data_IF_493079986113
#
_entry.id   IF_493079986113
#
_cell.length_a   1.000
_cell.length_b   1.000
_cell.length_c   1.000
_cell.angle_alpha   90.00
_cell.angle_beta   90.00
_cell.angle_gamma   90.00
#
_symmetry.space_group_name_H-M   'P 1'
#
loop_
_entity.id
_entity.type
_entity.pdbx_description
1 polymer ?
#
# COMPACT_ATOMS: atom_id res chain seq x y z
N UNK A 1 -33.92 -2.88 37.97
CA UNK A 1 -33.40 -2.75 36.44
C UNK A 1 -32.77 -1.79 36.13
N UNK A 2 -31.40 -2.34 35.74
CA UNK A 2 -30.54 -1.84 35.25
C UNK A 2 -30.63 -1.91 33.34
N UNK A 3 -29.90 -0.90 32.87
CA UNK A 3 -30.47 -1.28 31.52
C UNK A 3 -29.41 -1.62 31.19
N UNK A 4 -30.13 -2.90 30.18
CA UNK A 4 -29.56 -3.45 29.12
C UNK A 4 -29.16 -3.05 28.07
N UNK A 5 -27.34 -2.85 28.35
CA UNK A 5 -26.61 -2.04 27.09
C UNK A 5 -25.96 -3.12 26.17
N UNK A 6 -27.46 -3.28 25.23
CA UNK A 6 -26.89 -3.82 23.86
C UNK A 6 -25.68 -3.49 23.51
N UNK A 7 -24.57 -3.65 23.72
CA UNK A 7 -23.03 -3.55 23.27
C UNK A 7 -23.46 -3.45 21.94
N UNK A 8 -23.19 -2.45 21.25
CA UNK A 8 -22.90 -2.34 19.73
C UNK A 8 -22.03 -2.77 18.87
N UNK A 9 -22.44 -4.01 18.35
CA UNK A 9 -21.73 -5.41 18.06
C UNK A 9 -20.67 -4.24 16.91
N UNK A 10 -19.39 -4.78 17.39
CA UNK A 10 -18.02 -4.21 16.90
C UNK A 10 -17.61 -4.59 15.30
N UNK A 11 -18.55 -5.45 14.95
CA UNK A 11 -18.44 -5.79 13.38
C UNK A 11 -19.58 -4.88 12.69
N UNK A 12 -20.15 -4.33 13.31
CA UNK A 12 -21.48 -3.04 12.70
C UNK A 12 -20.51 -1.96 12.66
N UNK A 13 -20.13 -1.72 13.39
CA UNK A 13 -19.15 -0.24 13.72
C UNK A 13 -17.80 -0.32 12.74
N UNK A 14 -17.21 -1.47 12.86
CA UNK A 14 -16.29 -1.68 11.80
C UNK A 14 -16.35 -2.00 10.15
N UNK A 15 -17.74 -2.61 10.09
CA UNK A 15 -18.38 -2.68 8.63
C UNK A 15 -19.12 -0.59 8.19
N UNK A 16 -19.32 -0.25 8.83
CA UNK A 16 -20.06 1.42 8.61
C UNK A 16 -18.60 2.45 8.52
N UNK A 17 -17.71 1.89 9.71
CA UNK A 17 -16.17 3.01 9.32
C UNK A 17 -15.36 2.16 8.02
N UNK A 18 -15.66 1.42 7.30
CA UNK A 18 -15.00 0.67 6.10
C UNK A 18 -15.75 1.50 5.08
N UNK A 19 -16.88 1.64 5.31
CA UNK A 19 -18.28 2.24 4.19
C UNK A 19 -18.15 3.81 4.19
N UNK A 20 -18.17 4.46 5.34
CA UNK A 20 -17.44 5.87 5.21
C UNK A 20 -15.85 6.12 4.62
N UNK A 21 -14.68 5.42 5.14
CA UNK A 21 -14.12 5.67 4.36
C UNK A 21 -13.69 5.32 2.77
N UNK A 22 -14.64 4.77 2.34
CA UNK A 22 -14.18 4.52 0.91
C UNK A 22 -15.10 5.73 0.54
N UNK A 23 -16.10 5.91 1.17
CA UNK A 23 -17.39 6.82 0.67
C UNK A 23 -16.77 8.56 0.78
N UNK A 24 -15.52 8.98 1.47
CA UNK A 24 -14.81 9.57 1.55
C UNK A 24 -13.37 9.76 1.05
N UNK A 25 -12.90 8.59 0.51
CA UNK A 25 -11.98 8.47 -0.39
C UNK A 25 -12.37 8.74 -2.24
N UNK A 26 -13.50 8.83 -1.90
CA UNK A 26 -14.19 9.20 -3.39
C UNK A 26 -14.79 10.82 -3.35
N UNK A 27 -14.69 11.15 -2.26
CA UNK A 27 -15.22 12.59 -1.84
C UNK A 27 -14.03 13.74 -2.73
N UNK A 28 -14.47 14.83 -3.09
CA UNK A 28 -13.82 15.86 -3.95
C UNK A 28 -12.81 16.49 -2.72
N UNK A 29 -13.69 17.13 -1.86
CA UNK A 29 -13.55 17.80 -0.66
C UNK A 29 -12.69 17.30 -0.09
N UNK A 30 -13.00 15.53 0.67
CA UNK A 30 -11.48 15.31 1.14
C UNK A 30 -10.41 15.18 0.46
N UNK A 31 -10.83 14.42 -0.20
CA UNK A 31 -9.56 14.32 -1.37
C UNK A 31 -8.34 15.70 -1.17
N UNK A 32 -8.70 16.70 -1.68
CA UNK A 32 -8.22 18.15 -1.68
C UNK A 32 -7.32 18.29 -0.74
N UNK A 33 -7.65 18.14 0.38
CA UNK A 33 -7.43 18.21 1.71
C UNK A 33 -6.73 17.11 2.38
N UNK A 34 -6.62 15.96 1.44
CA UNK A 34 -5.72 14.68 2.13
C UNK A 34 -5.13 13.93 1.26
N UNK A 35 -4.74 14.27 0.12
CA UNK A 35 -4.28 13.43 -0.77
C UNK A 35 -2.85 13.90 -0.86
N UNK A 36 -1.70 12.72 -0.85
CA UNK A 36 -0.72 12.93 -0.55
C UNK A 36 -0.12 13.34 0.88
N UNK A 37 -0.68 13.32 1.67
CA UNK A 37 -0.20 13.69 2.91
C UNK A 37 0.34 12.66 3.73
N UNK A 38 -0.22 11.39 3.46
CA UNK A 38 0.59 10.40 4.27
C UNK A 38 0.57 9.41 3.04
N UNK A 39 1.76 8.75 2.93
CA UNK A 39 1.92 7.43 2.23
C UNK A 39 2.47 6.61 3.29
N UNK A 40 1.97 4.92 2.73
CA UNK A 40 2.58 3.68 2.86
C UNK A 40 3.43 3.11 2.42
N UNK A 41 3.55 1.99 2.86
CA UNK A 41 5.18 1.18 2.39
C UNK A 41 4.56 -0.28 3.17
N UNK A 42 3.73 -1.03 2.81
CA UNK A 42 3.61 -2.46 3.13
C UNK A 42 3.50 -3.48 2.43
N UNK A 43 3.26 -4.41 2.93
CA UNK A 43 3.63 -6.26 1.86
C UNK A 43 2.11 -6.52 2.31
N UNK A 44 1.55 -7.38 1.57
CA UNK A 44 0.62 -8.54 1.70
C UNK A 44 0.74 -9.59 1.13
N UNK A 45 0.36 -10.32 1.72
CA UNK A 45 0.01 -11.66 0.79
C UNK A 45 -1.40 -12.16 -0.09
N UNK A 46 -1.48 -13.02 -0.85
CA UNK A 46 -2.60 -13.12 -2.02
C UNK A 46 -2.36 -14.21 -2.46
N UNK A 47 -4.21 -14.99 -2.55
CA UNK A 47 -4.07 -16.13 -3.12
C UNK A 47 -3.50 -16.76 -3.98
N UNK A 48 -2.81 -16.24 -4.71
CA UNK A 48 -1.85 -16.68 -5.82
C UNK A 48 -0.37 -17.72 -5.18
N UNK A 49 -0.30 -18.54 -6.12
CA UNK A 49 1.28 -19.63 -5.64
C UNK A 49 1.89 -19.13 -7.37
N UNK A 50 2.96 -18.81 -6.87
CA UNK A 50 3.76 -18.62 -8.80
C UNK A 50 4.40 -20.36 -9.03
N UNK A 51 4.11 -20.23 -10.11
CA UNK A 51 4.79 -21.88 -10.62
C UNK A 51 5.68 -22.52 -10.14
N UNK A 52 6.17 -22.84 -9.75
CA UNK A 52 7.45 -23.32 -8.63
C UNK A 52 7.90 -23.08 -7.43
N UNK A 53 6.99 -22.58 -7.23
CA UNK A 53 6.66 -22.16 -5.39
C UNK A 53 5.61 -23.12 -4.57
N UNK A 54 5.98 -23.17 -3.53
CA UNK A 54 4.93 -23.73 -2.48
C UNK A 54 4.18 -22.42 -1.76
N UNK A 55 4.59 -20.99 -1.36
CA UNK A 55 4.13 -19.90 -0.89
C UNK A 55 2.94 -19.57 -1.30
N UNK A 56 2.21 -18.10 -0.70
CA UNK A 56 1.66 -17.27 -1.30
C UNK A 56 2.71 -16.49 -1.67
N UNK A 57 2.33 -15.78 -3.36
CA UNK A 57 2.82 -14.89 -3.55
C UNK A 57 2.83 -13.12 -2.59
N UNK A 58 3.44 -12.62 -2.63
CA UNK A 58 3.33 -11.46 -1.54
C UNK A 58 3.43 -10.22 -2.59
N UNK A 59 2.65 -9.15 -2.35
CA UNK A 59 2.87 -7.89 -3.24
C UNK A 59 2.90 -6.30 -2.43
N UNK A 60 4.27 -5.42 -2.69
CA UNK A 60 4.29 -4.79 -1.83
C UNK A 60 3.95 -3.31 -2.42
N UNK A 61 3.36 -2.47 -1.86
CA UNK A 61 2.21 -1.53 -1.90
C UNK A 61 2.87 0.09 -1.36
N UNK A 62 3.08 0.50 -2.83
CA UNK A 62 3.57 2.29 -2.42
C UNK A 62 1.96 2.74 -2.69
N UNK A 63 1.17 3.22 -1.58
CA UNK A 63 -0.06 3.66 -1.62
C UNK A 63 -0.72 5.56 -1.22
N UNK A 64 -1.26 6.31 -1.14
CA UNK A 64 -2.02 6.97 -0.38
C UNK A 64 -3.20 7.06 0.72
N UNK A 65 -2.89 7.42 1.80
CA UNK A 65 -4.05 6.39 2.59
C UNK A 65 -5.59 7.15 2.55
N UNK A 66 -5.48 8.55 1.78
CA UNK A 66 -6.50 9.35 2.13
C UNK A 66 -7.54 8.85 0.57
N UNK A 67 -7.16 7.98 -0.51
CA UNK A 67 -7.54 7.79 -1.55
C UNK A 67 -7.68 6.46 -1.65
N UNK A 68 -6.88 5.73 -0.55
CA UNK A 68 -6.77 4.69 -1.18
C UNK A 68 -5.86 4.24 -2.87
N UNK A 69 -5.55 4.99 -3.59
CA UNK A 69 -4.49 5.00 -4.59
C UNK A 69 -3.62 4.38 -4.80
N UNK A 70 -3.06 2.99 -4.81
CA UNK A 70 -1.75 2.57 -5.31
C UNK A 70 -0.66 3.12 -6.59
N UNK A 71 0.37 4.08 -5.73
CA UNK A 71 1.32 4.96 -6.37
C UNK A 71 2.11 3.68 -7.13
N UNK A 72 2.34 2.92 -6.71
CA UNK A 72 3.42 1.68 -7.13
C UNK A 72 3.21 0.54 -6.08
N UNK A 73 3.62 -0.37 -7.40
CA UNK A 73 3.33 -2.07 -6.38
C UNK A 73 4.34 -2.72 -7.79
N UNK A 74 4.82 -4.07 -6.43
CA UNK A 74 5.56 -5.07 -7.16
C UNK A 74 5.34 -6.04 -6.90
N UNK A 75 5.39 -7.31 -7.29
CA UNK A 75 5.14 -9.00 -6.71
C UNK A 75 5.86 -9.62 -7.18
N UNK A 76 5.90 -10.85 -5.78
CA UNK A 76 6.79 -11.93 -6.05
C UNK A 76 7.04 -12.44 -5.02
N UNK A 77 8.07 -13.55 -4.23
CA UNK A 77 7.59 -13.83 -3.09
C UNK A 77 7.70 -13.27 -1.86
N UNK A 78 8.14 -13.59 -0.93
CA UNK A 78 8.08 -13.38 0.25
C UNK A 78 9.87 -13.36 0.83
N UNK A 79 10.67 -14.00 0.21
CA UNK A 79 12.13 -14.18 0.19
C UNK A 79 12.87 -12.68 -0.39
N UNK A 80 12.12 -12.21 -1.65
CA UNK A 80 12.07 -11.44 -2.75
C UNK A 80 11.43 -9.74 -1.93
N UNK A 81 10.65 -9.87 -0.44
CA UNK A 81 10.10 -8.34 0.46
C UNK A 81 11.12 -7.49 0.18
N UNK A 82 12.04 -7.33 0.51
CA UNK A 82 13.37 -6.47 0.22
C UNK A 82 13.21 -5.42 -0.94
N UNK A 83 13.31 -6.24 -2.39
CA UNK A 83 13.20 -6.19 -3.48
C UNK A 83 11.70 -5.10 -4.09
N UNK A 84 10.87 -6.25 -3.71
CA UNK A 84 9.58 -5.62 -4.28
C UNK A 84 9.19 -4.46 -3.17
N UNK A 85 9.76 -4.00 -2.46
CA UNK A 85 9.44 -2.74 -1.77
C UNK A 85 10.35 -1.62 -2.40
N UNK A 86 11.65 -1.58 -2.65
CA UNK A 86 12.33 -0.91 -3.50
C UNK A 86 11.75 -0.61 -5.32
N UNK A 87 10.95 -1.70 -5.74
CA UNK A 87 10.90 -1.64 -7.51
C UNK A 87 9.84 -1.15 -7.01
N UNK A 88 8.83 -1.41 -5.56
CA UNK A 88 7.35 -0.27 -6.21
C UNK A 88 8.03 1.00 -5.71
N UNK A 89 8.47 0.97 -4.99
CA UNK A 89 8.81 2.67 -5.11
C UNK A 89 9.59 3.26 -5.87
N UNK A 90 10.30 2.70 -7.05
CA UNK A 90 10.31 3.35 -7.83
C UNK A 90 9.31 3.26 -8.96
N UNK A 91 8.58 2.07 -9.03
CA UNK A 91 7.40 2.62 -9.90
C UNK A 91 6.66 3.36 -9.91
N UNK A 92 6.30 3.58 -8.22
CA UNK A 92 5.68 5.17 -7.41
C UNK A 92 6.28 6.15 -7.91
N UNK A 93 7.80 6.24 -8.01
CA UNK A 93 8.11 7.51 -8.25
C UNK A 93 7.82 7.88 -9.98
N UNK A 94 8.12 7.19 -11.00
CA UNK A 94 7.75 6.83 -12.14
C UNK A 94 6.35 7.38 -12.75
N UNK A 95 5.32 6.85 -11.79
CA UNK A 95 4.30 6.95 -11.81
C UNK A 95 4.05 8.40 -11.80
N UNK A 96 4.69 9.30 -10.55
CA UNK A 96 4.72 10.32 -10.03
C UNK A 96 5.02 11.72 -11.11
N UNK A 97 6.14 11.05 -11.47
CA UNK A 97 6.38 11.55 -12.82
C UNK A 97 5.93 11.59 -13.96
N UNK A 98 5.40 10.44 -14.40
CA UNK A 98 4.25 10.49 -15.85
C UNK A 98 2.79 10.97 -15.54
N UNK A 99 2.56 11.27 -14.18
CA UNK A 99 1.11 12.48 -13.62
C UNK A 99 1.39 13.46 -13.41
N UNK A 100 2.51 13.77 -13.16
CA UNK A 100 3.25 15.21 -13.51
C UNK A 100 3.20 16.41 -13.90
N UNK A 101 2.72 16.80 -15.24
CA UNK A 101 1.91 17.50 -16.17
C UNK A 101 0.18 17.18 -15.69
N UNK A 102 -0.10 16.49 -15.38
CA UNK A 102 -1.46 16.09 -15.11
C UNK A 102 -2.13 16.81 -13.85
N UNK A 103 -1.27 15.79 -12.91
CA UNK A 103 -1.04 16.54 -11.54
C UNK A 103 -1.43 18.01 -10.36
N UNK A 104 -2.22 18.25 -9.38
CA UNK A 104 -1.86 19.67 -8.86
C UNK A 104 -1.83 18.52 -7.55
N UNK A 105 -0.87 18.89 -6.96
CA UNK A 105 -1.24 18.84 -5.35
C UNK A 105 -1.22 20.25 -4.15
N UNK A 106 -2.61 20.24 -4.27
CA UNK A 106 -2.57 21.71 -3.60
C UNK A 106 -1.65 21.12 -1.64
N UNK A 107 -1.00 20.75 -1.91
CA UNK A 107 -0.36 19.71 -0.64
C UNK A 107 1.31 20.79 -0.38
N UNK A 108 1.86 21.78 0.43
CA UNK A 108 2.79 21.96 0.36
C UNK A 108 3.78 21.96 1.41
N UNK A 109 3.44 20.62 2.23
CA UNK A 109 3.89 20.36 3.21
C UNK A 109 4.90 18.92 3.22
N UNK A 110 5.39 18.82 3.66
CA UNK A 110 6.09 17.20 3.35
C UNK A 110 5.30 15.86 4.26
N UNK A 111 4.77 15.05 3.11
CA UNK A 111 4.37 13.80 3.58
C UNK A 111 4.43 12.62 4.89
N UNK A 112 3.85 12.18 5.73
CA UNK A 112 4.11 11.66 6.68
C UNK A 112 4.48 10.19 5.79
N UNK A 113 5.70 9.38 6.41
CA UNK A 113 5.53 7.79 5.67
C UNK A 113 5.62 6.89 7.01
N UNK A 114 4.57 5.92 6.73
CA UNK A 114 4.35 4.83 7.07
C UNK A 114 5.36 3.39 6.81
N UNK A 115 6.58 2.93 7.31
CA UNK A 115 7.23 1.76 6.66
C UNK A 115 6.63 0.30 7.24
N UNK A 116 6.65 -0.63 6.67
CA UNK A 116 6.76 -2.20 7.27
C UNK A 116 7.74 -2.21 6.80
N UNK A 117 8.86 -2.74 7.55
CA UNK A 117 9.86 -3.55 6.67
C UNK A 117 9.90 -4.82 7.46
N UNK A 118 10.47 -5.79 5.88
CA UNK A 118 11.09 -7.27 6.16
C UNK A 118 11.33 -7.53 7.93
N UNK A 119 11.39 -8.83 8.23
CA UNK A 119 11.66 -9.39 9.78
C UNK A 119 13.12 -9.64 9.99
N UNK A 120 14.00 -9.49 8.99
CA UNK A 120 15.70 -9.08 9.03
C UNK A 120 16.32 -8.01 9.68
N UNK A 121 15.59 -6.90 9.89
CA UNK A 121 15.58 -5.63 9.76
C UNK A 121 16.07 -5.14 11.37
N UNK A 122 17.01 -5.39 11.90
CA UNK A 122 16.83 -4.51 13.33
C UNK A 122 16.62 -2.93 13.26
N UNK A 123 17.03 -2.29 14.32
CA UNK A 123 16.61 -0.87 14.31
C UNK A 123 17.27 -0.17 13.06
N UNK A 124 16.43 0.19 11.84
CA UNK A 124 17.46 0.81 10.98
C UNK A 124 17.10 2.09 11.12
N UNK A 125 18.39 3.13 11.49
CA UNK A 125 18.50 4.66 11.07
C UNK A 125 18.28 4.87 9.88
N UNK A 126 16.89 5.74 9.70
CA UNK A 126 16.81 5.98 8.25
C UNK A 126 17.63 7.48 7.97
N UNK A 127 18.34 7.38 6.64
CA UNK A 127 19.16 8.75 6.20
C UNK A 127 18.75 9.96 6.31
N UNK A 128 19.15 10.62 6.43
CA UNK A 128 19.07 12.41 6.74
C UNK A 128 17.95 12.80 5.61
N UNK A 129 18.04 12.18 3.97
CA UNK A 129 17.61 12.93 3.31
C UNK A 129 16.09 12.15 3.68
N UNK A 130 15.60 11.09 3.86
CA UNK A 130 14.49 10.42 4.04
C UNK A 130 13.58 11.63 5.26
N UNK A 131 14.48 11.83 6.63
CA UNK A 131 13.79 12.36 7.67
C UNK A 131 13.51 13.86 6.58
N UNK A 132 14.67 13.90 5.69
CA UNK A 132 14.29 15.53 5.35
C UNK A 132 12.89 16.05 4.63
N UNK A 133 12.63 14.74 3.88
CA UNK A 133 11.79 14.56 3.06
C UNK A 133 10.48 14.17 3.33
N UNK A 134 10.08 13.79 4.55
CA UNK A 134 9.44 13.19 5.79
C UNK A 134 9.10 14.20 6.77
N UNK A 135 7.65 15.04 7.52
CA UNK A 135 7.11 14.97 7.81
C UNK A 135 7.34 14.14 9.35
N UNK A 136 7.14 13.31 9.37
CA UNK A 136 7.16 12.11 10.17
C UNK A 136 7.42 10.45 9.60
N UNK A 137 8.01 9.93 10.30
CA UNK A 137 8.70 8.66 9.88
C UNK A 137 8.42 7.59 10.98
N UNK A 138 7.32 6.72 10.72
CA UNK A 138 7.25 5.14 11.48
C UNK A 138 7.68 4.47 10.87
N UNK A 139 8.56 3.66 11.38
CA UNK A 139 9.57 2.52 10.89
C UNK A 139 8.84 1.39 12.15
N UNK A 140 8.14 0.59 11.27
CA UNK A 140 7.70 -0.99 12.08
C UNK A 140 8.12 -2.15 11.86
N UNK A 141 8.97 -2.49 12.72
CA UNK A 141 9.80 -4.39 12.66
C UNK A 141 8.19 -5.08 12.63
N UNK A 142 8.61 -6.28 11.40
CA UNK A 142 7.47 -7.06 11.65
C UNK A 142 7.40 -7.76 12.65
N UNK A 143 6.50 -7.69 13.70
CA UNK A 143 5.88 -8.59 15.10
C UNK A 143 4.88 -8.25 15.61
N UNK A 144 3.94 -9.34 15.91
CA UNK A 144 2.33 -9.33 16.62
C UNK A 144 1.39 -8.54 15.15
N UNK A 145 1.90 -7.36 14.65
CA UNK A 145 1.01 -6.79 13.80
C UNK A 145 1.31 -7.62 12.64
N UNK A 146 -0.20 -7.53 11.70
CA UNK A 146 -0.26 -7.99 10.14
C UNK A 146 0.59 -7.30 9.64
N UNK A 147 1.74 -7.78 8.77
CA UNK A 147 1.82 -7.18 7.23
C UNK A 147 0.18 -6.66 6.51
N UNK A 148 0.58 -5.75 5.95
CA UNK A 148 -1.16 -5.60 5.09
C UNK A 148 -2.08 -5.08 5.31
N UNK A 149 -2.15 -5.02 7.34
CA UNK A 149 -3.56 -4.71 7.97
C UNK A 149 -3.29 -3.14 7.45
N UNK A 150 -2.41 -2.46 7.41
CA UNK A 150 -2.65 -0.77 6.92
C UNK A 150 -3.45 -0.77 5.51
N UNK A 151 -3.20 -2.13 4.29
CA UNK A 151 -3.47 -1.86 3.20
C UNK A 151 -4.80 -1.92 3.55
N UNK A 152 -5.07 -2.83 4.37
CA UNK A 152 -6.90 -3.32 4.47
C UNK A 152 -7.63 -2.52 5.58
N UNK A 153 -6.69 -1.69 5.77
CA UNK A 153 -7.55 -0.71 6.48
C UNK A 153 -7.86 0.81 5.96
N UNK A 154 -7.26 0.43 4.52
CA UNK A 154 -7.61 1.43 4.32
C UNK A 154 -8.65 0.97 2.55
N UNK A 155 -8.09 -0.22 2.05
CA UNK A 155 -8.32 -0.26 0.47
C UNK A 155 -10.10 -1.48 0.96
N UNK A 156 -9.56 -1.89 2.05
CA UNK A 156 -10.18 -3.16 2.62
C UNK A 156 -9.87 -4.38 2.18
N UNK A 157 -10.57 -5.74 2.63
CA UNK A 157 -10.26 -7.32 2.28
C UNK A 157 -9.52 -7.26 1.30
N UNK A 158 -10.00 -6.39 0.29
CA UNK A 158 -9.56 -7.02 -1.01
C UNK A 158 -9.37 -5.51 -2.02
N UNK A 159 -8.48 -6.48 -2.92
CA UNK A 159 -8.16 -4.91 -4.46
C UNK A 159 -9.07 -5.57 -5.74
N UNK A 160 -9.79 -5.13 -6.24
CA UNK A 160 -10.80 -5.82 -7.31
C UNK A 160 -11.06 -7.42 -6.64
N UNK A 161 -10.74 -8.28 -7.42
CA UNK A 161 -11.62 -9.61 -6.89
C UNK A 161 -10.08 -10.01 -5.77
N UNK A 162 -9.22 -9.98 -5.70
CA UNK A 162 -8.07 -10.57 -4.82
C UNK A 162 -7.99 -10.15 -3.66
N UNK A 163 -8.38 -11.48 -3.03
CA UNK A 163 -8.79 -10.93 -1.56
C UNK A 163 -7.21 -10.85 -0.99
N UNK A 164 -6.95 -9.44 0.03
CA UNK A 164 -5.84 -9.58 0.66
C UNK A 164 -5.54 -10.46 2.11
N UNK A 165 -4.53 -10.97 2.30
CA UNK A 165 -4.59 -11.80 3.28
C UNK A 165 -3.61 -11.66 4.06
N UNK A 166 -3.72 -10.18 4.65
CA UNK A 166 -2.60 -9.74 5.92
C UNK A 166 -2.73 -11.00 6.94
N UNK A 167 -1.57 -10.75 7.39
CA UNK A 167 -0.57 -12.13 8.64
C UNK A 167 -0.14 -13.32 7.83
N UNK A 168 -0.72 -13.61 6.82
CA UNK A 168 -0.64 -14.75 6.02
C UNK A 168 1.13 -15.04 5.57
N UNK A 169 1.58 -13.44 5.19
CA UNK A 169 3.07 -12.73 4.81
C UNK A 169 4.15 -13.34 5.86
N UNK A 170 3.80 -13.92 7.05
CA UNK A 170 4.94 -14.24 7.90
C UNK A 170 4.53 -15.04 8.93
N UNK A 171 3.54 -16.42 8.00
CA UNK A 171 3.51 -17.44 9.29
C UNK A 171 4.38 -18.38 9.52
N UNK A 172 4.96 -18.26 10.42
CA UNK A 172 6.33 -19.00 10.99
C UNK A 172 6.48 -20.53 11.06
N UNK A 173 5.12 -20.99 10.25
CA UNK A 173 5.00 -21.89 9.57
C UNK A 173 4.53 -21.44 7.83
N UNK A 174 5.52 -21.58 7.10
CA UNK A 174 5.61 -21.64 5.79
C UNK A 174 4.56 -22.00 5.28
N UNK A 175 2.96 -21.99 5.46
CA UNK A 175 1.91 -23.25 5.04
C UNK A 175 1.98 -23.56 3.69
N UNK A 176 2.14 -24.61 3.27
CA UNK A 176 2.07 -24.86 2.03
C UNK A 176 0.91 -24.74 1.09
N UNK A 177 0.39 -24.22 0.11
CA UNK A 177 -0.88 -23.64 -0.42
C UNK A 177 -1.31 -23.79 -1.07
N UNK A 178 -0.03 -24.32 -2.20
CA UNK A 178 -0.37 -25.11 -3.66
C UNK A 178 -1.54 -25.94 -3.36
N UNK A 179 -1.90 -26.82 -2.59
CA UNK A 179 -2.96 -27.89 -2.24
C UNK A 179 -4.80 -26.50 -2.03
N UNK A 180 -4.90 -25.35 -1.77
CA UNK A 180 -5.83 -25.04 -1.24
C UNK A 180 -6.72 -24.71 -2.93
N UNK A 181 -8.11 -25.03 -3.09
CA UNK A 181 -8.85 -24.92 -4.08
C UNK A 181 -9.35 -23.21 -4.44
N UNK A 182 -8.87 -22.40 -3.43
CA UNK A 182 -9.34 -21.10 -3.36
C UNK A 182 -7.68 -20.25 -3.63
N UNK A 183 -6.66 -21.03 -4.30
CA UNK A 183 -5.68 -20.28 -4.52
C UNK A 183 -5.36 -20.62 -6.23
N UNK A 184 -4.74 -19.54 -6.63
CA UNK A 184 -4.35 -19.41 -8.26
C UNK A 184 -3.28 -20.07 -8.56
N UNK A 185 -3.31 -20.88 -9.45
CA UNK A 185 -1.35 -21.71 -9.62
C UNK A 185 -1.32 -20.91 -10.67
N UNK A 186 -0.17 -20.25 -10.93
CA UNK A 186 0.06 -19.02 -12.14
C UNK A 186 1.50 -19.29 -12.58
N UNK A 187 1.43 -19.01 -13.59
CA UNK A 187 3.03 -18.81 -14.42
C UNK A 187 3.33 -17.13 -13.51
N UNK A 188 4.76 -16.65 -13.52
CA UNK A 188 4.95 -15.37 -12.68
C UNK A 188 4.24 -14.38 -13.94
N UNK A 189 3.85 -14.49 -15.32
CA UNK A 189 4.03 -13.21 -16.35
C UNK A 189 2.02 -13.30 -15.77
N UNK A 190 1.44 -14.35 -15.81
CA UNK A 190 -0.24 -14.31 -15.66
C UNK A 190 -0.52 -14.11 -14.32
N UNK A 191 0.21 -14.42 -13.72
CA UNK A 191 0.27 -14.00 -11.98
C UNK A 191 0.62 -12.03 -11.54
N UNK A 192 1.51 -11.95 -12.85
CA UNK A 192 1.54 -10.05 -12.48
C UNK A 192 0.74 -9.77 -13.49
N UNK A 193 -0.28 -9.92 -14.62
CA UNK A 193 -0.80 -9.35 -15.53
C UNK A 193 -1.79 -9.19 -14.58
N UNK A 194 -2.62 -10.44 -14.12
CA UNK A 194 -3.65 -10.85 -13.19
C UNK A 194 -3.91 -9.92 -11.98
N UNK A 195 -2.64 -9.74 -11.41
CA UNK A 195 -2.40 -8.96 -10.31
C UNK A 195 -2.50 -6.78 -11.03
N UNK A 196 -2.19 -6.98 -11.75
CA UNK A 196 -1.83 -5.57 -12.31
C UNK A 196 -3.20 -5.15 -12.65
N UNK A 197 -3.80 -6.09 -13.80
CA UNK A 197 -5.68 -6.03 -13.95
C UNK A 197 -6.36 -5.45 -12.71
N UNK A 198 -6.40 -6.41 -11.81
CA UNK A 198 -7.07 -5.86 -10.49
C UNK A 198 -6.52 -4.18 -10.04
N UNK A 199 -5.44 -4.02 -9.43
CA UNK A 199 -4.81 -2.64 -9.03
C UNK A 199 -5.16 -1.42 -10.47
N UNK A 200 -5.41 -1.58 -11.27
CA UNK A 200 -5.71 -0.79 -12.60
C UNK A 200 -7.10 -0.48 -12.20
N UNK A 201 -8.01 -1.49 -11.87
CA UNK A 201 -9.30 -1.60 -12.17
C UNK A 201 -9.84 -0.65 -10.37
N UNK A 202 -8.85 -0.97 -9.56
CA UNK A 202 -9.28 -0.48 -8.52
C UNK A 202 -8.79 1.11 -7.95
N UNK A 203 -7.49 1.32 -8.96
CA UNK A 203 -7.41 3.05 -9.40
C UNK A 203 -8.12 3.66 -10.25
N UNK A 204 -8.72 3.05 -11.08
CA UNK A 204 -9.61 4.12 -12.35
C UNK A 204 -10.81 4.63 -11.50
N UNK A 205 -11.35 4.26 -10.51
CA UNK A 205 -12.41 4.93 -9.87
C UNK A 205 -12.07 6.19 -8.84
N UNK A 206 -10.55 6.22 -8.35
CA UNK A 206 -10.08 7.04 -7.73
C UNK A 206 -9.14 8.17 -8.51
N UNK A 207 -8.51 7.94 -9.22
CA UNK A 207 -8.30 8.74 -10.55
C UNK A 207 -9.20 9.56 -10.68
N UNK A 208 -10.82 8.81 -11.59
CA UNK A 208 -11.54 9.57 -11.97
C UNK A 208 -12.53 10.60 -10.87
N UNK A 209 -11.86 10.68 -9.28
CA UNK A 209 -12.41 11.26 -8.00
C UNK A 209 -11.08 12.44 -7.88
N UNK A 210 -10.03 12.03 -8.21
CA UNK A 210 -9.00 13.58 -8.68
C UNK A 210 -9.29 13.98 -9.10
N UNK A 211 -9.78 13.50 -10.35
CA UNK A 211 -10.23 14.55 -11.16
C UNK A 211 -11.35 15.46 -11.14
N UNK A 212 -12.44 14.98 -10.79
CA UNK A 212 -13.26 15.90 -10.14
C UNK A 212 -13.08 16.99 -8.86
N UNK A 213 -12.03 16.28 -8.25
CA UNK A 213 -11.61 17.07 -7.13
C UNK A 213 -10.52 18.31 -7.62
N UNK A 214 -10.33 18.36 -9.12
CA UNK A 214 -9.49 18.97 -9.61
C UNK A 214 -7.96 19.14 -9.32
N UNK A 215 -7.76 18.13 -8.70
CA UNK A 215 -6.57 17.26 -8.41
C UNK A 215 -5.49 16.52 -9.43
N UNK A 216 -6.28 16.48 -10.58
CA UNK A 216 -5.54 16.48 -12.27
C UNK A 216 -5.98 17.80 -12.69
N UNK A 217 -4.93 18.70 -12.45
CA UNK A 217 -4.70 19.88 -13.32
C UNK A 217 -2.93 20.35 -13.49
N UNK A 218 -2.93 20.94 -14.65
CA UNK A 218 -1.21 21.23 -14.65
C UNK A 218 -0.88 22.34 -14.28
N UNK A 219 -0.87 22.30 -13.01
CA UNK A 219 -0.71 23.82 -11.86
C UNK A 219 0.08 22.87 -10.71
N UNK A 220 1.77 23.32 -11.21
CA UNK A 220 2.85 22.95 -10.38
C UNK A 220 3.13 21.27 -9.31
N UNK A 221 4.51 20.91 -10.00
CA UNK A 221 4.58 20.14 -9.49
C UNK A 221 5.16 19.93 -7.38
N UNK A 222 4.26 18.39 -7.01
CA UNK A 222 4.64 18.31 -5.58
C UNK A 222 6.12 17.74 -5.48
N UNK A 223 7.19 18.63 -5.42
CA UNK A 223 8.84 18.61 -5.27
C UNK A 223 8.53 17.34 -3.97
N UNK A 224 8.07 17.58 -2.89
CA UNK A 224 7.92 17.02 -1.84
C UNK A 224 7.60 15.47 -1.62
N UNK A 225 6.87 15.54 -2.20
CA UNK A 225 6.43 13.67 -2.84
C UNK A 225 7.16 13.06 -3.44
N UNK A 226 7.50 14.01 -4.49
CA UNK A 226 9.28 13.13 -5.52
C UNK A 226 10.14 13.13 -4.37
N UNK A 227 10.72 13.90 -3.86
CA UNK A 227 11.36 14.15 -2.99
C UNK A 227 12.05 12.80 -2.18
N UNK A 228 10.64 12.55 -1.52
CA UNK A 228 10.04 11.69 -0.82
C UNK A 228 10.51 10.13 -0.68
N UNK A 229 9.53 9.87 -2.07
CA UNK A 229 9.66 8.50 -2.89
C UNK A 229 11.14 8.28 -3.51
N UNK A 230 12.21 9.45 -3.49
CA UNK A 230 13.47 9.68 -4.49
C UNK A 230 14.50 9.00 -2.74
N UNK A 231 14.08 9.73 -1.77
CA UNK A 231 15.23 9.48 -0.25
C UNK A 231 14.56 8.10 0.27
N UNK A 232 13.36 7.78 -0.36
CA UNK A 232 12.82 6.16 0.12
C UNK A 232 13.93 5.10 -0.53
N UNK A 233 13.54 5.70 -1.59
CA UNK A 233 14.34 4.31 -2.84
C UNK A 233 15.74 4.04 -2.27
N UNK A 234 16.45 5.47 -2.09
CA UNK A 234 17.60 5.36 -1.74
C UNK A 234 17.83 4.55 -0.54
N UNK A 235 16.99 4.86 0.77
CA UNK A 235 17.08 3.95 1.81
C UNK A 235 17.00 2.69 2.01
N UNK A 236 16.05 2.25 0.66
CA UNK A 236 15.80 0.60 0.86
C UNK A 236 16.96 0.25 0.02
N UNK A 237 17.63 1.18 -1.30
CA UNK A 237 18.69 0.49 -1.71
C UNK A 237 19.60 0.16 -0.79
N UNK A 238 20.21 1.21 -0.09
CA UNK A 238 21.01 1.45 1.32
C UNK A 238 21.18 0.17 2.11
N UNK A 239 19.45 -0.69 2.18
CA UNK A 239 19.54 -1.22 3.25
C UNK A 239 20.77 -2.75 3.18
N UNK A 240 20.86 -3.66 4.19
CA UNK A 240 21.87 -4.92 3.71
C UNK A 240 21.06 -5.80 2.71
N UNK A 241 21.59 -6.22 1.54
CA UNK A 241 21.08 -7.72 1.43
C UNK A 241 20.68 -8.31 2.30
N UNK A 242 19.55 -9.66 1.81
CA UNK A 242 19.20 -10.79 2.95
C UNK A 242 20.17 -11.90 2.87
#
# INVERSE_FOLDING_TARGET
MQPNDKGIDRSVVEAWIRHERRRLALDPQFLQKNFAKRIILDLTAIPIVIEGDEELAVVAIVMDTASGLILGDCFGTIDDAAELQLVATRIALAFVEDMRPGLSYDYTGYPDLDLILPPSRDAINPPASLLAASRSLEIRAPGTYAYGQQIVQTVGPKIGRIPLAPRKTLSVQREKFARSRKVADLDPIEASAFWQREALRHNEPILLALEKAGLLRADRPNENLEALLFALAEFLASLPDI
#
